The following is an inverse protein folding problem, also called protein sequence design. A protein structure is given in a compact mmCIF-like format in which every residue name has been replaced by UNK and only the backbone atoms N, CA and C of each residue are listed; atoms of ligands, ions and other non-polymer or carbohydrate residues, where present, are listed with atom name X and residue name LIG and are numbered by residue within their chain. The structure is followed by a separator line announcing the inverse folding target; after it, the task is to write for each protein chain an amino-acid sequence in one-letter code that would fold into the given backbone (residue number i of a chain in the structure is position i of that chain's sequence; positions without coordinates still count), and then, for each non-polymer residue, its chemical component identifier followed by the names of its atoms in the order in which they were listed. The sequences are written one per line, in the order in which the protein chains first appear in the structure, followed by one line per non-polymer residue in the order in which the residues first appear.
data_IF_951308304190
#
_entry.id   IF_951308304190
#
_cell.length_a   1.000
_cell.length_b   1.000
_cell.length_c   1.000
_cell.angle_alpha   90.00
_cell.angle_beta   90.00
_cell.angle_gamma   90.00
#
_symmetry.space_group_name_H-M   'P 1'
#
loop_
_entity.id
_entity.type
_entity.pdbx_description
1 polymer ?
#
# COMPACT_ATOMS: atom_id res chain seq x y z
N UNK A 1 13.28 -26.40 29.27
CA UNK A 1 12.94 -25.64 27.94
C UNK A 1 14.36 -25.10 26.87
N UNK A 2 14.47 -25.70 26.35
CA UNK A 2 15.76 -25.74 25.19
C UNK A 2 15.88 -24.17 24.66
N UNK A 3 17.17 -23.70 24.35
CA UNK A 3 17.22 -22.31 23.72
C UNK A 3 16.98 -22.20 21.99
N UNK A 4 16.94 -23.34 21.58
CA UNK A 4 16.48 -23.67 20.49
C UNK A 4 14.92 -23.33 20.37
N UNK A 5 14.10 -24.25 21.34
CA UNK A 5 12.39 -23.88 21.14
C UNK A 5 12.24 -22.59 21.20
N UNK A 6 12.94 -21.86 21.93
CA UNK A 6 12.76 -20.32 22.63
C UNK A 6 13.02 -19.54 21.28
N UNK A 7 14.05 -19.84 20.64
CA UNK A 7 14.21 -19.32 19.15
C UNK A 7 13.06 -19.58 18.12
N UNK A 8 12.73 -20.78 17.95
CA UNK A 8 12.08 -21.19 16.94
C UNK A 8 10.28 -20.55 17.21
N UNK A 9 9.82 -20.15 18.76
CA UNK A 9 8.78 -19.93 18.72
C UNK A 9 8.67 -18.45 18.89
N UNK A 10 9.93 -17.68 19.01
CA UNK A 10 10.00 -16.33 18.61
C UNK A 10 10.11 -16.07 16.83
N UNK A 11 10.54 -16.82 16.30
CA UNK A 11 10.61 -17.15 14.39
C UNK A 11 9.57 -16.80 14.44
N UNK A 12 7.94 -17.74 14.89
CA UNK A 12 6.89 -18.08 14.21
C UNK A 12 6.36 -16.88 14.38
N UNK A 13 6.84 -16.02 16.01
CA UNK A 13 5.52 -14.35 16.20
C UNK A 13 6.24 -13.93 15.10
N UNK A 14 7.60 -13.74 15.18
CA UNK A 14 8.17 -12.54 13.76
C UNK A 14 7.96 -12.98 12.22
N UNK A 15 7.31 -14.28 12.14
CA UNK A 15 6.62 -14.56 10.92
C UNK A 15 5.05 -14.33 10.57
N UNK A 16 4.63 -14.15 11.45
CA UNK A 16 3.27 -13.76 12.06
C UNK A 16 3.49 -11.96 11.41
N UNK A 17 4.07 -11.36 12.46
CA UNK A 17 4.09 -9.87 12.51
C UNK A 17 4.58 -9.42 11.17
N UNK A 18 5.27 -10.29 10.02
CA UNK A 18 5.87 -9.87 8.71
C UNK A 18 4.80 -10.19 7.99
N UNK A 19 3.82 -11.44 8.04
CA UNK A 19 2.99 -11.29 7.22
C UNK A 19 1.49 -10.32 7.34
N UNK A 20 1.14 -9.69 8.65
CA UNK A 20 0.53 -8.94 9.29
C UNK A 20 0.96 -7.70 8.69
N UNK A 21 2.55 -6.99 8.83
CA UNK A 21 2.87 -5.60 7.67
C UNK A 21 2.81 -6.08 6.32
N UNK A 22 2.75 -6.90 5.83
CA UNK A 22 2.77 -7.50 4.35
C UNK A 22 1.27 -6.82 4.06
N UNK A 23 0.50 -7.65 4.78
CA UNK A 23 -0.70 -7.72 4.66
C UNK A 23 -1.68 -6.03 4.79
N UNK A 24 -1.16 -5.41 5.97
CA UNK A 24 -1.06 -4.05 6.09
C UNK A 24 -0.43 -2.68 4.74
N UNK A 25 0.77 -3.47 4.53
CA UNK A 25 1.22 -2.66 3.07
C UNK A 25 0.50 -2.84 1.98
N UNK A 26 -0.20 -4.05 1.75
CA UNK A 26 -1.27 -4.38 0.67
C UNK A 26 -2.26 -3.44 0.72
N UNK A 27 -2.81 -3.63 1.68
CA UNK A 27 -4.28 -2.87 1.86
C UNK A 27 -3.87 -1.33 1.68
N UNK A 28 -2.89 -1.06 1.96
CA UNK A 28 -2.37 0.73 2.22
C UNK A 28 -2.26 1.02 0.58
N UNK A 29 -1.65 0.30 -0.31
CA UNK A 29 -1.21 0.32 -1.63
C UNK A 29 -2.77 0.35 -2.50
N UNK A 30 -3.57 -0.67 -2.27
CA UNK A 30 -4.99 -0.45 -2.92
C UNK A 30 -5.54 0.73 -2.63
N UNK A 31 -5.71 1.34 -1.50
CA UNK A 31 -6.20 2.74 -0.89
C UNK A 31 -5.43 3.71 -1.99
N UNK A 32 -4.63 4.00 -2.13
CA UNK A 32 -3.50 4.87 -3.24
C UNK A 32 -4.46 4.22 -4.65
N UNK A 33 -4.31 3.37 -5.11
CA UNK A 33 -4.56 3.20 -6.37
C UNK A 33 -6.43 4.01 -6.62
N UNK A 34 -7.12 3.55 -5.51
CA UNK A 34 -8.14 3.65 -5.20
C UNK A 34 -8.33 4.95 -5.52
N UNK A 35 -7.87 5.85 -4.57
CA UNK A 35 -7.70 7.09 -4.70
C UNK A 35 -6.78 8.39 -5.53
N UNK A 36 -5.84 6.97 -6.44
CA UNK A 36 -5.36 7.62 -7.87
C UNK A 36 -6.49 7.63 -8.64
N UNK A 37 -7.25 6.58 -9.07
CA UNK A 37 -8.46 6.64 -9.87
C UNK A 37 -9.70 8.11 -9.70
N UNK A 38 -10.19 7.76 -8.20
CA UNK A 38 -11.04 9.11 -8.49
C UNK A 38 -10.59 10.46 -8.50
N UNK A 39 -9.08 10.36 -8.62
CA UNK A 39 -9.09 11.42 -9.12
C UNK A 39 -8.64 12.01 -10.93
N UNK A 40 -8.89 10.59 -11.16
CA UNK A 40 -8.80 10.33 -12.48
C UNK A 40 -10.26 10.67 -12.92
N UNK A 41 -11.37 10.14 -12.21
CA UNK A 41 -12.57 10.31 -12.15
C UNK A 41 -13.26 11.67 -12.31
N UNK A 42 -12.53 12.53 -11.21
CA UNK A 42 -13.12 13.74 -10.89
C UNK A 42 -12.56 15.11 -12.39
N UNK A 43 -10.77 14.39 -12.88
CA UNK A 43 -10.42 14.89 -14.08
C UNK A 43 -11.62 14.81 -15.45
N UNK A 44 -11.90 13.29 -15.35
CA UNK A 44 -13.11 13.26 -16.45
C UNK A 44 -14.08 14.04 -16.35
N UNK A 45 -14.69 14.27 -15.13
CA UNK A 45 -15.94 15.14 -14.98
C UNK A 45 -15.59 16.32 -15.06
N UNK A 46 -14.38 16.81 -14.79
CA UNK A 46 -14.10 18.03 -15.12
C UNK A 46 -14.20 18.87 -16.68
N UNK A 47 -13.65 17.45 -17.18
CA UNK A 47 -13.51 17.59 -18.74
C UNK A 47 -15.02 17.62 -19.40
N UNK A 48 -15.68 16.80 -18.80
CA UNK A 48 -17.24 16.77 -19.46
C UNK A 48 -18.17 17.65 -19.40
N UNK A 49 -17.92 18.36 -18.10
CA UNK A 49 -18.58 19.65 -17.42
C UNK A 49 -18.07 20.64 -18.34
N UNK A 50 -16.54 20.82 -18.46
CA UNK A 50 -16.29 21.69 -19.70
C UNK A 50 -16.97 21.85 -21.20
N UNK A 51 -16.78 20.63 -22.08
CA UNK A 51 -17.13 19.82 -23.04
C UNK A 51 -18.61 20.22 -23.44
N UNK A 52 -19.43 20.14 -21.95
CA UNK A 52 -21.03 20.05 -22.49
C UNK A 52 -21.13 21.75 -22.20
N UNK A 53 -21.00 22.68 -21.56
CA UNK A 53 -20.52 23.87 -21.56
C UNK A 53 -20.16 24.57 -22.61
N UNK A 54 -19.33 24.33 -23.34
CA UNK A 54 -18.66 24.91 -24.38
C UNK A 54 -20.08 24.39 -25.48
N UNK A 55 -20.53 23.20 -25.67
CA UNK A 55 -21.43 22.91 -26.72
C UNK A 55 -22.56 24.18 -26.20
N UNK A 56 -23.22 24.18 -25.25
CA UNK A 56 -24.16 24.95 -24.80
C UNK A 56 -23.95 26.48 -25.14
N UNK A 57 -22.73 26.76 -24.63
CA UNK A 57 -22.39 28.80 -25.02
C UNK A 57 -22.16 28.55 -26.58
N UNK A 58 -21.74 27.49 -27.51
CA UNK A 58 -22.13 27.73 -29.03
C UNK A 58 -23.46 27.63 -29.41
N UNK A 59 -24.36 26.81 -29.10
CA UNK A 59 -25.47 26.14 -29.01
C UNK A 59 -26.57 28.29 -28.92
N UNK A 60 -25.97 29.24 -27.90
CA UNK A 60 -26.70 30.16 -28.23
C UNK A 60 -25.92 30.95 -28.79
N UNK A 61 -25.11 31.30 -29.28
CA UNK A 61 -24.43 32.16 -30.10
C UNK A 61 -24.65 31.37 -31.80
N UNK A 62 -24.81 30.48 -31.57
CA UNK A 62 -25.42 30.25 -33.08
C UNK A 62 -26.85 30.48 -33.32
N UNK A 63 -27.62 30.57 -31.82
CA UNK A 63 -29.29 30.89 -31.47
C UNK A 63 -29.20 32.26 -32.16
N UNK A 64 -28.35 33.07 -31.61
CA UNK A 64 -28.11 34.65 -31.30
C UNK A 64 -27.78 35.31 -33.20
N UNK A 65 -27.53 33.97 -33.88
CA UNK A 65 -26.90 34.41 -35.45
C UNK A 65 -27.94 34.88 -36.00
N UNK A 66 -28.67 36.22 -36.27
CA UNK A 66 -29.80 36.83 -36.88
C UNK A 66 -30.91 37.49 -36.26
N UNK A 67 -30.54 37.42 -35.21
CA UNK A 67 -31.64 37.85 -33.71
C UNK A 67 -31.53 37.82 -32.42
N UNK A 68 -31.91 39.05 -31.57
CA UNK A 68 -31.11 39.17 -30.34
C UNK A 68 -32.33 38.33 -29.12
N UNK A 69 -31.27 37.21 -28.63
CA UNK A 69 -31.53 36.60 -27.38
C UNK A 69 -32.99 37.32 -26.66
N UNK A 70 -34.11 36.90 -26.30
CA UNK A 70 -35.67 37.20 -25.52
C UNK A 70 -34.81 37.56 -24.26
N UNK A 71 -35.78 38.29 -23.48
CA UNK A 71 -35.32 38.49 -21.83
C UNK A 71 -35.72 36.75 -21.43
N UNK A 72 -36.41 36.26 -21.57
CA UNK A 72 -36.30 34.41 -21.32
C UNK A 72 -35.12 33.60 -21.41
N UNK A 73 -34.64 33.98 -22.47
CA UNK A 73 -33.48 33.24 -23.02
C UNK A 73 -32.40 33.64 -22.42
N UNK A 74 -32.16 34.51 -21.87
CA UNK A 74 -31.46 35.73 -21.33
C UNK A 74 -30.87 35.43 -20.28
N UNK A 75 -31.85 34.89 -19.55
CA UNK A 75 -32.12 34.64 -18.27
C UNK A 75 -32.11 33.32 -17.71
N UNK A 76 -32.14 32.48 -18.75
CA UNK A 76 -31.96 30.66 -19.01
C UNK A 76 -30.17 30.88 -18.98
N UNK A 77 -30.00 31.50 -19.99
CA UNK A 77 -27.82 31.58 -20.03
C UNK A 77 -27.64 31.93 -18.94
N UNK A 78 -28.00 32.48 -18.44
CA UNK A 78 -27.30 33.20 -17.39
C UNK A 78 -27.35 31.83 -16.10
N UNK A 79 -28.84 31.42 -15.65
CA UNK A 79 -28.70 30.36 -14.65
C UNK A 79 -27.80 29.43 -14.80
N UNK A 80 -27.70 28.88 -16.04
CA UNK A 80 -26.79 27.95 -16.65
C UNK A 80 -25.36 28.45 -16.32
N UNK A 81 -24.73 29.59 -17.14
CA UNK A 81 -23.65 29.97 -16.11
C UNK A 81 -23.08 29.86 -14.74
N UNK A 82 -24.26 30.64 -14.02
CA UNK A 82 -24.41 30.43 -12.63
C UNK A 82 -24.10 29.03 -11.79
N UNK A 83 -24.68 28.03 -12.84
CA UNK A 83 -24.57 26.78 -12.28
C UNK A 83 -23.45 26.08 -12.65
N UNK A 84 -23.41 26.23 -13.74
CA UNK A 84 -21.80 25.23 -14.38
C UNK A 84 -20.31 25.56 -13.77
N UNK A 85 -20.90 27.30 -13.25
CA UNK A 85 -19.29 27.94 -12.36
C UNK A 85 -19.79 26.91 -11.19
N UNK A 86 -20.75 26.89 -10.15
CA UNK A 86 -20.96 26.14 -9.62
C UNK A 86 -20.10 24.72 -9.24
N UNK A 87 -20.65 23.91 -10.36
CA UNK A 87 -20.14 22.56 -10.67
C UNK A 87 -19.10 22.42 -11.07
N UNK A 88 -18.04 23.43 -11.56
CA UNK A 88 -16.75 23.54 -12.14
C UNK A 88 -15.83 23.32 -10.43
N UNK A 89 -17.04 24.79 -9.81
CA UNK A 89 -15.55 24.76 -7.96
C UNK A 89 -15.83 23.41 -7.32
N UNK A 90 -17.37 23.28 -7.40
CA UNK A 90 -17.62 21.77 -6.12
C UNK A 90 -16.18 20.95 -7.12
N UNK A 91 -16.45 20.33 -8.31
CA UNK A 91 -15.33 19.45 -9.09
C UNK A 91 -13.67 19.50 -8.50
N UNK A 92 -13.89 21.03 -8.56
CA UNK A 92 -12.35 21.64 -8.26
C UNK A 92 -12.01 21.36 -6.75
N UNK A 93 -13.00 21.29 -6.44
CA UNK A 93 -12.17 21.81 -4.40
C UNK A 93 -12.49 19.80 -4.18
N UNK A 94 -13.48 19.11 -4.85
CA UNK A 94 -13.46 17.65 -5.05
C UNK A 94 -11.96 17.00 -4.95
N UNK A 95 -12.05 17.45 -6.06
CA UNK A 95 -9.90 17.20 -6.39
C UNK A 95 -8.67 17.50 -5.67
N UNK A 96 -9.04 18.75 -5.21
CA UNK A 96 -7.97 19.04 -4.29
C UNK A 96 -7.95 18.38 -3.17
N UNK A 97 -9.16 17.71 -2.51
CA UNK A 97 -9.35 17.27 -1.44
C UNK A 97 -8.93 15.71 -1.63
N UNK A 98 -9.10 15.19 -3.12
CA UNK A 98 -9.19 14.01 -2.58
C UNK A 98 -7.32 13.95 -2.96
N UNK A 99 -6.65 14.86 -3.38
CA UNK A 99 -5.16 14.99 -3.81
C UNK A 99 -4.20 15.48 -2.45
N UNK A 100 -5.18 15.98 -1.37
CA UNK A 100 -4.28 15.90 -0.12
C UNK A 100 -4.48 14.25 0.48
N UNK A 101 -5.70 13.50 0.32
CA UNK A 101 -5.68 12.70 0.76
C UNK A 101 -4.78 11.46 0.17
N UNK A 102 -4.28 11.86 -0.85
CA UNK A 102 -3.22 10.85 -1.73
C UNK A 102 -2.56 10.78 -1.18
N UNK A 103 -1.67 12.10 -0.87
CA UNK A 103 -0.63 12.63 -0.59
C UNK A 103 -0.54 11.86 1.09
N UNK A 104 -1.53 12.15 1.70
CA UNK A 104 -1.44 11.51 3.06
C UNK A 104 -1.32 10.10 3.10
N UNK A 105 -2.25 9.47 2.49
CA UNK A 105 -1.93 8.03 1.79
C UNK A 105 -0.93 7.20 1.68
N UNK A 106 0.15 8.26 0.47
CA UNK A 106 1.15 7.67 0.10
C UNK A 106 2.45 8.07 1.32
N UNK A 107 2.06 8.95 1.85
CA UNK A 107 3.16 9.15 3.30
C UNK A 107 2.88 7.62 4.18
N UNK A 108 1.34 7.49 4.73
CA UNK A 108 1.38 6.11 5.40
C UNK A 108 2.10 4.71 4.56
N UNK A 109 1.45 5.00 3.24
CA UNK A 109 1.93 4.02 2.37
C UNK A 109 3.54 3.46 2.55
N UNK A 110 4.55 4.37 2.76
CA UNK A 110 5.41 4.49 2.75
C UNK A 110 6.32 4.23 4.22
N UNK A 111 5.83 5.35 5.74
CA UNK A 111 5.92 4.39 6.82
C UNK A 111 5.43 2.49 6.53
N UNK A 112 4.50 2.06 5.95
CA UNK A 112 3.93 0.78 6.01
C UNK A 112 5.01 -0.01 5.17
N UNK A 113 5.82 0.47 4.05
CA UNK A 113 6.70 -0.46 3.84
C UNK A 113 8.01 -0.11 4.62
N UNK A 114 8.44 0.70 5.23
CA UNK A 114 9.92 0.96 6.03
C UNK A 114 9.34 -0.42 6.91
N UNK A 115 8.02 -0.51 7.71
CA UNK A 115 7.76 -1.78 9.04
C UNK A 115 7.55 -2.60 8.00
N UNK A 116 7.40 -3.10 7.00
CA UNK A 116 7.61 -4.00 6.72
C UNK A 116 8.80 -5.10 6.11
N UNK A 117 10.06 -3.83 5.95
CA UNK A 117 11.23 -4.20 5.64
C UNK A 117 11.85 -4.04 6.85
N UNK A 118 11.89 -3.83 7.87
CA UNK A 118 11.85 -3.94 9.16
C UNK A 118 11.94 -5.42 9.60
N UNK A 119 10.64 -5.45 9.43
CA UNK A 119 9.93 -6.98 10.06
C UNK A 119 10.74 -8.09 9.63
N UNK A 120 10.60 -8.16 7.75
CA UNK A 120 11.71 -8.52 7.06
C UNK A 120 13.63 -8.80 7.55
N UNK A 121 13.74 -7.70 7.86
CA UNK A 121 14.88 -7.78 8.07
C UNK A 121 15.21 -8.20 9.85
N UNK A 122 14.51 -8.35 10.24
CA UNK A 122 14.11 -9.03 11.92
C UNK A 122 13.63 -10.05 11.89
N UNK A 123 13.08 -11.08 10.82
CA UNK A 123 12.76 -12.57 10.10
C UNK A 123 13.98 -13.00 9.96
N UNK A 124 14.83 -12.20 9.19
CA UNK A 124 15.98 -12.89 7.96
C UNK A 124 17.28 -12.98 9.40
N UNK A 125 17.12 -12.05 10.24
CA UNK A 125 18.77 -12.11 11.48
C UNK A 125 18.06 -13.18 12.53
N UNK A 126 17.01 -13.76 12.66
CA UNK A 126 16.81 -14.77 13.60
C UNK A 126 16.84 -15.97 12.74
N UNK A 127 15.92 -16.46 11.43
CA UNK A 127 16.70 -17.17 10.55
C UNK A 127 18.11 -17.82 10.87
N UNK A 128 19.23 -16.66 10.61
CA UNK A 128 20.80 -16.96 10.79
C UNK A 128 21.24 -17.24 12.06
N UNK A 129 20.04 -16.70 12.96
CA UNK A 129 20.78 -17.12 14.36
C UNK A 129 20.51 -18.71 14.72
N UNK A 130 19.23 -19.36 13.88
CA UNK A 130 18.41 -19.86 14.61
C UNK A 130 19.23 -21.64 13.56
N UNK A 131 20.03 -20.98 12.36
CA UNK A 131 20.44 -21.96 11.77
C UNK A 131 21.84 -22.13 12.25
N UNK A 132 22.94 -20.98 13.16
CA UNK A 132 23.86 -21.12 13.83
C UNK A 132 23.49 -22.04 14.70
N UNK A 133 22.14 -21.78 15.33
CA UNK A 133 22.15 -22.85 16.72
C UNK A 133 22.05 -24.52 16.11
N UNK A 134 21.52 -24.44 15.47
CA UNK A 134 21.16 -26.08 14.63
C UNK A 134 22.60 -26.50 14.62
N UNK A 135 23.37 -25.81 13.94
CA UNK A 135 25.14 -26.30 13.33
C UNK A 135 25.44 -26.47 14.77
N UNK A 136 25.62 -25.75 15.54
CA UNK A 136 26.46 -25.95 16.99
C UNK A 136 25.52 -26.95 17.76
N UNK A 137 24.49 -27.43 17.88
CA UNK A 137 23.70 -28.78 18.22
C UNK A 137 24.09 -29.97 17.86
N UNK A 138 24.04 -29.75 16.59
CA UNK A 138 24.72 -31.30 15.62
C UNK A 138 25.62 -31.38 15.64
N UNK A 139 27.00 -30.42 16.05
CA UNK A 139 28.39 -30.71 16.62
C UNK A 139 28.69 -30.95 18.11
N UNK A 140 27.70 -30.90 18.82
CA UNK A 140 27.88 -31.23 20.38
C UNK A 140 27.08 -32.92 20.15
N UNK A 141 26.39 -32.85 18.97
CA UNK A 141 25.36 -34.52 18.82
C UNK A 141 26.59 -35.61 18.21
N UNK A 142 27.32 -34.56 17.44
CA UNK A 142 28.27 -35.38 16.27
C UNK A 142 29.50 -35.66 17.96
N UNK A 143 29.97 -35.09 18.50
CA UNK A 143 31.22 -34.90 19.42
C UNK A 143 30.86 -36.01 20.83
N UNK A 144 29.17 -36.32 21.17
CA UNK A 144 29.28 -37.26 22.22
C UNK A 144 28.40 -39.19 21.32
N UNK A 145 28.74 -38.48 20.19
CA UNK A 145 28.43 -39.83 19.61
C UNK A 145 30.27 -40.37 19.59
N UNK A 146 31.39 -39.79 19.14
CA UNK A 146 32.55 -39.68 19.25
C UNK A 146 32.64 -40.45 20.83
N UNK A 147 32.52 -39.58 21.47
CA UNK A 147 32.42 -39.73 23.51
C UNK A 147 32.05 -41.09 23.65
N UNK A 148 31.15 -41.90 22.91
CA UNK A 148 30.31 -42.82 23.31
C UNK A 148 30.98 -44.09 22.45
N UNK A 149 31.57 -43.69 21.42
CA UNK A 149 32.30 -44.83 20.59
C UNK A 149 33.40 -45.16 21.81
N UNK A 150 34.30 -44.58 22.37
CA UNK A 150 35.36 -44.12 22.96
C UNK A 150 35.51 -45.40 24.02
N UNK A 151 34.09 -45.01 24.82
CA UNK A 151 33.75 -45.89 25.89
C UNK A 151 33.40 -46.81 25.73
N UNK A 152 33.35 -47.04 24.69
CA UNK A 152 32.36 -48.60 23.98
C UNK A 152 33.42 -49.56 23.65
N UNK A 153 34.84 -49.04 23.42
CA UNK A 153 35.25 -49.96 22.47
C UNK A 153 35.80 -50.75 23.82
N UNK A 154 36.16 -51.92 23.69
CA UNK A 154 36.95 -53.21 24.70
C UNK A 154 38.44 -52.46 24.80
N UNK A 155 38.63 -51.95 25.78
CA UNK A 155 40.16 -52.04 26.13
C UNK A 155 40.78 -53.47 25.67
N UNK A 156 41.09 -53.99 25.03
CA UNK A 156 42.02 -54.90 24.28
C UNK A 156 43.73 -54.89 24.77
N UNK A 157 43.69 -54.93 26.33
CA UNK A 157 45.30 -55.23 26.03
C UNK A 157 45.74 -55.57 25.20
N UNK A 158 47.08 -55.85 24.93
CA UNK A 158 48.03 -56.92 24.22
C UNK A 158 48.60 -57.56 25.89
N UNK A 159 49.31 -58.91 25.61
CA UNK A 159 49.98 -59.41 26.98
C UNK A 159 51.37 -59.37 27.47
#
# INVERSE_FOLDING_TARGET
MTDRLRLEQLMTLRERRERLAAAALAAQQRRCRDEARRIEDLELALERERDDFDRLEQAWFDAVEGATLSPAELAQARQAIDDHQRRQAELAEARSAAERERCRLLEECARRAETWSQRCHARQALGKLLERRRRDDRIVQEGRLEADLEVTLPRGGPP
#
